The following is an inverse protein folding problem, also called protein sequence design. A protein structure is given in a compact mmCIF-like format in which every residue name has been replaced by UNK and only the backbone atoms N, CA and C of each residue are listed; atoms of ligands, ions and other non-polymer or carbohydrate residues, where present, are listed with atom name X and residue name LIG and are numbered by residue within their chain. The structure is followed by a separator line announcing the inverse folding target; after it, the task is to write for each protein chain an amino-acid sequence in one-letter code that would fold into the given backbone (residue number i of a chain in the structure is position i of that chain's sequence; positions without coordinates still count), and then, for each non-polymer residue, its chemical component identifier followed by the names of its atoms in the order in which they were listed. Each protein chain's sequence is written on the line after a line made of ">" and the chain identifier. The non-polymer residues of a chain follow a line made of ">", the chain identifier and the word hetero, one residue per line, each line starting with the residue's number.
data_IF_807387246187
#
_entry.id   IF_807387246187
#
_cell.length_a   1.000
_cell.length_b   1.000
_cell.length_c   1.000
_cell.angle_alpha   90.00
_cell.angle_beta   90.00
_cell.angle_gamma   90.00
#
_symmetry.space_group_name_H-M   'P 1'
#
loop_
_entity.id
_entity.type
_entity.pdbx_description
1 polymer ?
#
# COMPACT_ATOMS: atom_id res chain seq x y z
N UNK A 1 -28.66 36.94 -28.24
CA UNK A 1 -27.61 37.37 -27.14
C UNK A 1 -27.90 37.39 -26.42
N UNK A 2 -27.81 36.48 -25.26
CA UNK A 2 -28.40 36.49 -23.52
C UNK A 2 -27.53 36.51 -22.63
N UNK A 3 -27.62 37.51 -21.58
CA UNK A 3 -26.91 37.82 -20.63
C UNK A 3 -26.73 36.51 -19.57
N UNK A 4 -27.60 35.48 -19.55
CA UNK A 4 -27.53 34.92 -18.23
C UNK A 4 -26.86 33.18 -18.58
N UNK A 5 -26.19 32.66 -19.67
CA UNK A 5 -25.54 32.15 -20.28
C UNK A 5 -23.87 31.80 -19.24
N UNK A 6 -23.36 33.16 -18.56
CA UNK A 6 -22.33 33.46 -18.81
C UNK A 6 -21.75 32.45 -17.05
N UNK A 7 -22.78 32.50 -16.13
CA UNK A 7 -22.53 31.90 -14.73
C UNK A 7 -22.33 31.16 -14.08
N UNK A 8 -22.33 29.70 -15.00
CA UNK A 8 -22.02 28.56 -14.67
C UNK A 8 -21.22 28.02 -15.68
N UNK A 9 -20.90 28.28 -16.31
CA UNK A 9 -19.16 27.53 -16.68
C UNK A 9 -18.20 27.52 -16.14
N UNK A 10 -18.13 28.39 -14.65
CA UNK A 10 -16.72 28.42 -14.20
C UNK A 10 -16.58 27.77 -13.08
N UNK A 11 -17.65 25.90 -13.13
CA UNK A 11 -17.38 25.18 -12.34
C UNK A 11 -16.91 23.80 -12.51
N UNK A 12 -15.97 23.90 -13.48
CA UNK A 12 -15.29 22.39 -13.95
C UNK A 12 -13.98 22.70 -13.76
N UNK A 13 -13.61 23.05 -12.54
CA UNK A 13 -12.40 23.21 -11.69
C UNK A 13 -11.84 21.64 -11.94
N UNK A 14 -10.98 21.04 -12.88
CA UNK A 14 -9.94 20.69 -12.25
C UNK A 14 -9.54 19.97 -10.87
N UNK A 15 -10.17 18.43 -11.24
CA UNK A 15 -9.87 17.87 -10.30
C UNK A 15 -9.31 16.33 -10.66
N UNK A 16 -8.17 16.83 -11.30
CA UNK A 16 -7.40 15.86 -12.21
C UNK A 16 -6.26 15.88 -10.42
N UNK A 17 -6.86 14.76 -10.03
CA UNK A 17 -6.00 14.32 -8.71
C UNK A 17 -5.03 13.47 -9.29
N UNK A 18 -3.72 13.78 -9.34
CA UNK A 18 -2.73 12.55 -10.06
C UNK A 18 -2.48 11.41 -8.98
N UNK A 19 -3.44 10.38 -9.12
CA UNK A 19 -3.14 8.86 -8.55
C UNK A 19 -1.87 8.65 -8.58
N UNK A 20 -0.61 9.02 -8.28
CA UNK A 20 0.60 8.47 -8.02
C UNK A 20 0.34 7.90 -7.01
N UNK A 21 0.43 6.43 -7.42
CA UNK A 21 0.78 5.31 -6.79
C UNK A 21 2.00 5.31 -5.81
N UNK A 22 1.84 5.34 -4.36
CA UNK A 22 2.95 5.73 -3.30
C UNK A 22 3.80 4.23 -4.22
N UNK A 23 5.39 4.73 -4.24
CA UNK A 23 6.15 4.56 -4.58
C UNK A 23 6.51 3.53 -3.32
N UNK A 24 6.12 2.31 -3.22
CA UNK A 24 6.20 2.14 -1.81
C UNK A 24 7.88 1.24 -1.53
N UNK A 25 8.93 2.11 -0.64
CA UNK A 25 9.84 1.83 -0.22
C UNK A 25 10.18 0.25 0.15
N UNK A 26 11.20 -0.03 -0.58
CA UNK A 26 11.42 -1.74 -0.37
C UNK A 26 11.88 -1.46 1.66
N UNK A 27 10.94 -3.01 2.05
CA UNK A 27 11.60 -2.92 3.31
C UNK A 27 13.02 -3.56 3.41
N UNK A 28 13.85 -3.13 4.52
CA UNK A 28 14.94 -3.74 4.88
C UNK A 28 14.88 -5.30 5.03
N UNK A 29 16.36 -6.12 3.73
CA UNK A 29 16.27 -7.38 4.31
C UNK A 29 16.13 -7.90 5.52
N UNK A 30 15.49 -9.05 5.66
CA UNK A 30 15.15 -9.75 7.01
C UNK A 30 16.58 -10.29 7.55
N UNK A 31 17.03 -10.08 8.89
CA UNK A 31 17.91 -10.45 9.41
C UNK A 31 18.09 -11.49 10.65
N UNK A 32 18.91 -12.28 10.32
CA UNK A 32 18.86 -13.45 11.24
C UNK A 32 18.24 -14.67 10.76
N UNK A 33 17.61 -15.23 11.27
CA UNK A 33 16.46 -16.76 11.12
C UNK A 33 15.53 -15.72 10.55
N UNK A 34 15.63 -16.16 8.89
CA UNK A 34 14.36 -15.71 8.01
C UNK A 34 14.11 -16.85 7.48
N UNK A 35 13.70 -17.76 7.93
CA UNK A 35 13.46 -19.47 7.23
C UNK A 35 11.97 -19.88 7.95
N UNK A 36 11.59 -19.62 9.09
CA UNK A 36 10.30 -19.34 9.73
C UNK A 36 8.89 -18.78 9.07
N UNK A 37 7.60 -19.33 9.47
CA UNK A 37 6.74 -18.38 8.92
C UNK A 37 6.58 -17.69 10.18
N UNK A 38 6.78 -17.84 11.17
CA UNK A 38 7.08 -16.91 12.16
C UNK A 38 7.44 -15.63 11.66
N UNK A 39 8.31 -15.52 11.35
CA UNK A 39 10.06 -14.81 11.01
C UNK A 39 9.23 -14.20 9.92
N UNK A 40 8.62 -14.34 8.90
CA UNK A 40 7.97 -13.99 7.84
C UNK A 40 7.00 -12.75 8.36
N UNK A 41 6.29 -13.47 9.00
CA UNK A 41 5.09 -13.09 9.91
C UNK A 41 5.29 -11.30 10.40
N UNK A 42 6.82 -11.41 11.19
CA UNK A 42 6.35 -10.52 12.47
C UNK A 42 7.96 -9.57 11.14
N UNK A 43 8.12 -10.30 10.00
CA UNK A 43 9.21 -9.03 9.62
C UNK A 43 7.74 -8.30 8.39
N UNK A 44 6.76 -8.93 8.15
CA UNK A 44 6.14 -8.33 7.17
C UNK A 44 5.10 -7.05 8.08
N UNK A 45 4.69 -7.19 9.50
CA UNK A 45 4.73 -6.41 10.63
C UNK A 45 5.01 -5.51 10.85
N UNK A 46 6.37 -5.74 10.75
CA UNK A 46 7.40 -4.48 10.95
C UNK A 46 8.36 -3.78 10.11
N UNK A 47 8.03 -4.09 8.58
CA UNK A 47 8.46 -3.39 7.36
C UNK A 47 7.74 -2.40 6.79
N UNK A 48 6.33 -2.21 7.14
CA UNK A 48 5.38 -1.07 6.98
C UNK A 48 5.21 -1.30 5.09
N UNK A 49 5.72 -2.25 4.63
CA UNK A 49 4.94 -2.54 3.50
C UNK A 49 3.93 -2.83 3.17
N UNK A 50 2.96 -2.84 1.87
CA UNK A 50 1.89 -3.71 1.62
C UNK A 50 1.72 -4.52 0.43
N UNK A 51 3.12 -4.71 -0.38
CA UNK A 51 3.54 -4.64 -1.97
C UNK A 51 4.27 -6.81 -1.14
N UNK A 52 2.94 -7.57 -1.77
CA UNK A 52 3.80 -9.02 -1.51
C UNK A 52 5.11 -9.44 -2.35
N UNK A 53 5.22 -8.47 -3.84
CA UNK A 53 6.22 -8.74 -3.86
C UNK A 53 7.95 -9.18 -3.22
N UNK A 54 7.67 -8.02 -2.17
CA UNK A 54 9.31 -7.95 -1.18
C UNK A 54 9.05 -9.55 -0.58
N UNK A 55 8.04 -10.20 -0.53
CA UNK A 55 8.07 -11.21 -0.13
C UNK A 55 8.84 -12.62 -0.45
N UNK A 56 9.06 -12.62 -1.76
CA UNK A 56 9.79 -13.27 -2.22
C UNK A 56 11.64 -13.25 -2.50
N UNK A 57 11.98 -14.45 -2.71
CA UNK A 57 13.59 -14.65 -2.38
C UNK A 57 13.93 -14.90 -1.03
N UNK A 58 12.91 -15.76 -0.36
CA UNK A 58 13.36 -15.85 1.20
C UNK A 58 12.42 -17.77 1.01
N UNK A 59 12.63 -18.61 1.86
CA UNK A 59 12.23 -19.81 1.88
C UNK A 59 10.56 -19.87 2.00
N UNK A 60 10.10 -20.89 1.68
CA UNK A 60 8.61 -21.12 1.61
C UNK A 60 7.71 -20.51 2.94
N UNK A 61 8.55 -21.15 3.78
CA UNK A 61 7.60 -20.78 5.01
C UNK A 61 7.91 -19.77 5.40
N UNK A 62 9.10 -18.56 5.31
CA UNK A 62 8.88 -17.46 5.57
C UNK A 62 8.33 -16.89 4.26
N UNK A 63 7.83 -17.26 3.05
CA UNK A 63 7.25 -16.10 2.27
C UNK A 63 5.37 -16.18 2.51
N UNK A 64 4.92 -17.69 2.98
CA UNK A 64 3.53 -17.76 3.45
C UNK A 64 3.20 -16.62 4.84
N UNK A 65 4.46 -16.84 5.62
CA UNK A 65 3.90 -15.93 6.80
C UNK A 65 4.00 -14.32 6.66
N UNK A 66 5.52 -13.93 5.48
CA UNK A 66 5.57 -13.13 5.13
C UNK A 66 4.01 -11.68 4.78
N UNK A 67 2.90 -13.17 3.74
CA UNK A 67 1.78 -12.96 2.76
C UNK A 67 0.66 -12.59 4.19
N UNK A 68 0.83 -13.68 4.87
CA UNK A 68 -0.23 -13.40 5.82
C UNK A 68 -0.01 -12.40 6.84
N UNK A 69 1.14 -11.98 7.19
CA UNK A 69 1.33 -10.55 7.81
C UNK A 69 0.69 -9.76 7.23
N UNK A 70 0.81 -9.58 5.81
CA UNK A 70 0.50 -8.18 4.71
C UNK A 70 -1.06 -8.49 4.71
N UNK A 71 -1.38 -9.52 4.44
CA UNK A 71 -3.26 -9.57 4.76
C UNK A 71 -3.77 -9.28 5.87
N UNK A 72 -2.93 -9.33 7.06
CA UNK A 72 -3.66 -8.75 8.29
C UNK A 72 -3.39 -7.35 8.41
N UNK A 73 -2.27 -6.69 7.91
CA UNK A 73 -1.82 -4.89 7.72
C UNK A 73 -2.44 -4.60 7.05
N UNK A 74 -3.65 -5.40 5.82
CA UNK A 74 -4.27 -4.79 5.07
C UNK A 74 -5.56 -4.33 5.62
N UNK A 75 -6.17 -5.24 6.53
CA UNK A 75 -7.32 -5.18 7.25
C UNK A 75 -7.25 -4.76 8.19
N UNK A 76 -6.23 -4.49 8.91
CA UNK A 76 -6.39 -2.94 10.21
C UNK A 76 -6.15 -2.05 9.14
N UNK A 77 -5.70 -1.29 8.08
CA UNK A 77 -5.76 -0.14 7.76
C UNK A 77 -6.98 0.12 7.18
N UNK A 78 -7.56 1.23 8.20
CA UNK A 78 -8.92 1.50 7.84
C UNK A 78 -8.42 2.60 6.40
N UNK A 79 -9.65 2.32 5.55
CA UNK A 79 -9.73 3.07 4.35
C UNK A 79 -9.73 5.05 4.43
N UNK A 80 -8.90 5.24 5.68
CA UNK A 80 -8.79 6.60 5.69
C UNK A 80 -8.07 7.69 5.73
N UNK A 81 -6.90 6.83 4.14
CA UNK A 81 -6.33 7.67 3.14
C UNK A 81 -7.71 8.32 2.05
N UNK A 82 -8.27 9.39 3.01
CA UNK A 82 -9.42 10.01 2.14
C UNK A 82 -10.70 11.07 2.78
N UNK A 83 -10.21 11.79 3.64
CA UNK A 83 -11.22 12.87 3.77
C UNK A 83 -9.79 13.97 4.13
#
# INVERSE_FOLDING_TARGET
>A
MDLRTLFVWVGIGFLTACAGSPSQTPPPPCQGYCSTHGDGYQWAQSGNFTDPRFCQGYDDAFVQGCLDGLGDARRYTPASQGI
#
